data_IF_644396981023
#
_entry.id   IF_644396981023
#
_cell.length_a   1.000
_cell.length_b   1.000
_cell.length_c   1.000
_cell.angle_alpha   90.00
_cell.angle_beta   90.00
_cell.angle_gamma   90.00
#
_symmetry.space_group_name_H-M   'P 1'
#
loop_
_entity.id
_entity.type
_entity.pdbx_description
1 polymer ?
#
# COMPACT_ATOMS: atom_id res chain seq x y z
N UNK A 1 1.18 -10.41 2.12
CA UNK A 1 0.32 -11.34 1.45
C UNK A 1 -0.14 -12.47 0.37
N UNK A 2 -0.11 -13.48 0.84
CA UNK A 2 -0.51 -14.61 -0.79
C UNK A 2 -1.93 -15.87 -0.25
N UNK A 3 -2.08 -15.38 -1.71
CA UNK A 3 -3.47 -15.96 -1.64
C UNK A 3 -3.35 -18.00 -1.19
N UNK A 4 -4.50 -18.43 -0.34
CA UNK A 4 -4.40 -19.75 -0.13
C UNK A 4 -4.06 -20.77 -1.20
N UNK A 5 -3.43 -22.06 -0.93
CA UNK A 5 -3.53 -23.39 -2.26
C UNK A 5 -4.63 -23.05 -2.26
N UNK A 6 -6.41 -23.62 -1.60
CA UNK A 6 -7.47 -23.38 -2.20
C UNK A 6 -7.63 -22.78 -3.35
N UNK A 7 -7.20 -21.14 -2.84
CA UNK A 7 -7.80 -20.10 -3.38
C UNK A 7 -6.91 -19.72 -5.19
N UNK A 8 -5.60 -20.58 -4.87
CA UNK A 8 -4.72 -20.31 -6.19
C UNK A 8 -5.65 -21.54 -7.05
N UNK A 9 -5.82 -22.81 -6.55
CA UNK A 9 -6.72 -23.85 -7.39
C UNK A 9 -8.14 -23.07 -8.48
N UNK A 10 -8.87 -23.01 -7.00
CA UNK A 10 -9.82 -22.32 -7.67
C UNK A 10 -9.98 -21.17 -8.54
N UNK A 11 -9.02 -20.20 -8.40
CA UNK A 11 -8.95 -19.01 -9.37
C UNK A 11 -8.57 -19.78 -10.86
N UNK A 12 -7.51 -20.63 -10.62
CA UNK A 12 -6.91 -21.64 -12.20
C UNK A 12 -8.07 -22.01 -12.74
N UNK A 13 -8.64 -23.08 -11.58
CA UNK A 13 -10.26 -23.63 -12.90
C UNK A 13 -10.77 -22.60 -13.50
N UNK A 14 -11.24 -22.05 -12.81
CA UNK A 14 -12.48 -20.42 -13.12
C UNK A 14 -11.59 -20.03 -14.38
N UNK A 15 -10.45 -19.43 -14.34
CA UNK A 15 -9.18 -18.52 -15.24
C UNK A 15 -9.12 -19.73 -16.80
N UNK A 16 -9.24 -21.47 -16.37
CA UNK A 16 -8.97 -21.85 -17.50
C UNK A 16 -10.06 -22.03 -18.48
N UNK A 17 -11.62 -21.76 -17.79
CA UNK A 17 -12.92 -22.47 -18.12
C UNK A 17 -13.49 -20.81 -18.63
N UNK A 18 -13.17 -19.65 -18.35
CA UNK A 18 -13.36 -18.57 -18.90
C UNK A 18 -12.79 -17.84 -19.86
N UNK A 19 -13.02 -18.36 -21.36
CA UNK A 19 -12.20 -17.83 -22.60
C UNK A 19 -12.19 -16.21 -22.62
N UNK A 20 -13.28 -15.74 -22.01
CA UNK A 20 -12.56 -14.12 -22.26
C UNK A 20 -11.39 -13.81 -21.57
N UNK A 21 -11.10 -14.29 -20.52
CA UNK A 21 -9.63 -14.04 -20.12
C UNK A 21 -8.76 -14.27 -20.42
N UNK A 22 -8.43 -15.48 -21.16
CA UNK A 22 -7.62 -15.83 -22.47
C UNK A 22 -7.19 -14.95 -23.80
N UNK A 23 -8.09 -14.26 -23.74
CA UNK A 23 -7.98 -13.75 -25.71
C UNK A 23 -7.50 -12.08 -24.91
N UNK A 24 -6.49 -11.62 -25.62
CA UNK A 24 -5.95 -10.01 -25.11
C UNK A 24 -7.00 -8.94 -26.50
N UNK A 25 -7.96 -8.63 -25.98
CA UNK A 25 -8.86 -7.93 -26.75
C UNK A 25 -9.37 -6.52 -26.32
N UNK A 26 -8.44 -6.37 -25.13
CA UNK A 26 -7.94 -4.57 -24.65
C UNK A 26 -6.94 -4.00 -25.64
N UNK A 27 -7.57 -2.75 -25.40
CA UNK A 27 -6.64 -1.68 -25.94
C UNK A 27 -6.03 -0.94 -24.77
N UNK A 28 -4.90 -1.38 -24.62
CA UNK A 28 -4.16 -0.60 -23.49
C UNK A 28 -3.55 0.84 -23.63
N UNK A 29 -4.05 1.93 -23.46
CA UNK A 29 -3.90 3.08 -23.11
C UNK A 29 -3.46 3.40 -21.92
N UNK A 30 -3.16 2.99 -20.79
CA UNK A 30 -2.39 3.09 -19.79
C UNK A 30 -1.48 3.40 -19.49
N UNK A 31 -1.14 4.40 -19.11
CA UNK A 31 0.14 5.24 -18.42
C UNK A 31 0.65 4.51 -17.82
N UNK A 32 2.27 3.65 -18.11
CA UNK A 32 2.72 2.68 -16.93
C UNK A 32 3.64 3.66 -16.52
N UNK A 33 3.26 3.79 -14.92
CA UNK A 33 3.79 3.90 -13.71
C UNK A 33 4.45 2.94 -13.05
N UNK A 34 5.49 3.28 -12.76
CA UNK A 34 6.62 2.00 -12.12
C UNK A 34 6.97 2.23 -11.19
N UNK A 35 7.16 3.61 -10.45
CA UNK A 35 6.77 3.73 -8.77
C UNK A 35 5.92 2.92 -8.11
N UNK A 36 6.47 2.41 -6.79
CA UNK A 36 5.67 1.55 -5.92
C UNK A 36 4.57 3.16 -5.01
N UNK A 37 3.86 2.60 -5.17
CA UNK A 37 2.64 3.27 -4.23
C UNK A 37 3.12 4.11 -2.91
N UNK A 38 3.82 3.93 -2.29
CA UNK A 38 4.65 4.79 -1.15
C UNK A 38 5.30 5.59 -1.82
N UNK A 39 6.13 5.65 -2.85
CA UNK A 39 6.70 6.62 -3.79
C UNK A 39 5.73 7.53 -4.29
N UNK A 40 4.94 7.27 -4.46
CA UNK A 40 3.68 8.38 -5.19
C UNK A 40 3.18 9.20 -3.42
N UNK A 41 2.80 8.62 -2.66
CA UNK A 41 1.70 8.69 -1.83
C UNK A 41 2.31 8.83 -0.31
N UNK A 42 2.71 10.28 -0.25
CA UNK A 42 3.31 10.69 0.88
C UNK A 42 2.45 9.44 2.38
N UNK A 43 3.02 9.75 3.85
CA UNK A 43 2.43 9.34 4.80
C UNK A 43 1.42 9.57 5.37
N UNK A 44 1.09 11.07 5.18
CA UNK A 44 0.01 11.73 5.62
C UNK A 44 -0.82 11.22 4.50
N UNK A 45 -0.82 11.54 2.95
CA UNK A 45 -1.82 11.13 2.02
C UNK A 45 -2.50 9.63 2.19
N UNK A 46 -1.19 8.76 2.86
CA UNK A 46 -1.84 7.15 3.29
C UNK A 46 -2.83 7.27 4.06
N UNK A 47 -2.51 7.82 5.23
CA UNK A 47 -3.75 7.70 6.55
C UNK A 47 -4.76 8.63 5.81
N UNK A 48 -4.77 9.67 5.24
CA UNK A 48 -6.49 10.12 4.76
C UNK A 48 -7.03 9.26 3.79
N UNK A 49 -6.20 8.47 2.92
CA UNK A 49 -7.16 7.61 2.09
C UNK A 49 -7.42 6.21 3.30
N UNK A 50 -6.79 5.95 4.41
CA UNK A 50 -6.91 4.63 5.02
C UNK A 50 -8.06 5.43 5.59
N UNK A 51 -8.43 6.69 6.21
CA UNK A 51 -9.07 7.07 7.44
C UNK A 51 -10.39 8.12 6.49
N UNK A 52 -10.90 7.70 5.58
CA UNK A 52 -11.49 8.80 4.04
C UNK A 52 -12.62 9.29 4.96
N UNK A 53 -12.93 9.27 6.37
CA UNK A 53 -14.03 10.33 7.03
C UNK A 53 -13.58 11.14 7.86
N UNK A 54 -12.08 11.66 8.05
CA UNK A 54 -11.09 12.20 8.96
C UNK A 54 -10.19 12.69 8.23
N UNK A 55 -10.95 13.86 7.53
CA UNK A 55 -9.68 14.26 6.48
C UNK A 55 -8.85 15.34 7.24
N UNK A 56 -8.70 15.47 8.54
CA UNK A 56 -7.84 16.05 9.37
C UNK A 56 -6.46 15.22 9.63
N UNK A 57 -6.68 13.94 9.60
CA UNK A 57 -5.80 13.05 10.09
C UNK A 57 -4.70 12.88 9.32
N UNK A 58 -3.23 13.05 9.62
CA UNK A 58 -1.97 13.15 9.23
C UNK A 58 -0.96 12.29 9.84
N UNK A 59 -0.09 12.20 9.56
CA UNK A 59 1.35 10.89 10.31
C UNK A 59 1.79 11.70 10.82
N UNK A 60 2.79 10.82 11.96
CA UNK A 60 3.24 11.28 12.92
C UNK A 60 4.00 10.88 12.96
N UNK A 61 5.26 11.26 12.53
CA UNK A 61 6.88 10.44 12.02
C UNK A 61 7.12 10.05 12.46
N UNK A 62 7.33 9.93 13.93
CA UNK A 62 8.24 9.48 15.04
C UNK A 62 8.05 8.25 15.80
N UNK A 63 7.11 7.61 14.54
CA UNK A 63 6.86 5.94 15.18
C UNK A 63 7.40 4.95 14.02
N UNK A 64 7.74 3.98 14.76
CA UNK A 64 8.32 2.22 14.15
C UNK A 64 8.47 2.58 12.65
N UNK A 65 8.82 3.19 12.09
CA UNK A 65 9.58 3.14 10.53
C UNK A 65 9.97 1.81 10.33
N UNK A 66 11.13 0.84 11.63
CA UNK A 66 11.76 0.00 10.88
C UNK A 66 10.71 -1.50 10.88
N UNK A 67 9.32 -1.27 10.85
CA UNK A 67 8.58 -2.39 10.96
C UNK A 67 7.63 -1.67 9.94
N UNK A 68 7.80 -0.65 9.22
CA UNK A 68 6.47 0.14 8.29
C UNK A 68 5.31 0.12 8.94
N UNK A 69 5.90 0.63 9.68
CA UNK A 69 4.20 1.29 10.17
C UNK A 69 4.30 2.42 11.24
N UNK A 70 2.90 3.47 10.99
CA UNK A 70 2.72 4.82 10.72
C UNK A 70 1.84 5.33 11.91
N UNK A 71 1.57 6.45 13.53
CA UNK A 71 1.06 6.54 13.63
C UNK A 71 0.24 7.76 12.87
N UNK A 72 -1.54 7.47 12.73
CA UNK A 72 -1.82 8.66 11.63
C UNK A 72 -2.77 8.99 13.09
N UNK A 73 -2.85 10.72 12.84
CA UNK A 73 -3.31 11.84 14.04
C UNK A 73 -5.40 11.01 13.82
N UNK A 74 -5.55 11.04 15.16
CA UNK A 74 -7.06 11.13 15.33
C UNK A 74 -7.59 11.67 16.13
N UNK A 75 -8.44 12.91 16.12
CA UNK A 75 -9.58 14.01 16.73
C UNK A 75 -10.36 13.38 17.68
N UNK A 76 -10.17 13.89 18.44
CA UNK A 76 -11.16 13.65 19.75
C UNK A 76 -12.63 13.15 19.26
N UNK A 77 -12.80 13.57 18.37
CA UNK A 77 -14.54 13.85 17.58
C UNK A 77 -14.78 12.23 17.52
N UNK A 78 -13.61 11.48 16.96
CA UNK A 78 -13.81 10.32 16.61
C UNK A 78 -13.48 8.86 17.45
N UNK A 79 -12.66 9.23 18.46
CA UNK A 79 -12.46 8.19 19.95
C UNK A 79 -12.71 9.01 21.12
N UNK A 80 -13.41 9.79 21.32
CA UNK A 80 -13.54 10.51 22.50
C UNK A 80 -12.31 11.55 23.62
N UNK A 81 -11.30 11.54 22.84
CA UNK A 81 -9.71 11.51 23.05
C UNK A 81 -8.76 11.94 21.70
N UNK A 82 -7.81 12.85 22.15
CA UNK A 82 -7.14 13.35 20.93
C UNK A 82 -6.19 11.54 21.17
N UNK A 83 -5.94 11.31 19.99
CA UNK A 83 -5.70 9.64 20.03
C UNK A 83 -4.60 9.70 18.99
N UNK A 84 -3.83 8.52 18.20
CA UNK A 84 -4.11 8.20 16.71
C UNK A 84 -4.37 6.63 16.53
N UNK A 85 -4.14 5.78 15.10
CA UNK A 85 -3.83 4.51 15.37
C UNK A 85 -2.99 4.34 14.31
N UNK A 86 -2.70 3.19 14.47
CA UNK A 86 -1.31 2.49 13.51
C UNK A 86 -1.84 1.90 12.19
N UNK A 87 -1.52 1.79 11.41
CA UNK A 87 -1.27 1.69 10.01
C UNK A 87 0.41 1.02 9.88
N UNK A 88 -0.36 -0.35 8.75
CA UNK A 88 0.67 -0.23 7.87
C UNK A 88 0.71 0.51 6.62
N UNK A 89 2.27 1.43 6.29
CA UNK A 89 2.97 1.73 5.32
C UNK A 89 2.87 1.29 4.05
N UNK A 90 2.53 1.13 2.61
CA UNK A 90 2.59 1.04 1.35
C UNK A 90 4.05 0.84 1.02
N UNK A 91 4.62 -0.20 0.46
CA UNK A 91 5.68 -0.04 -0.32
C UNK A 91 6.01 0.49 -1.21
N UNK A 92 7.28 1.06 -0.97
CA UNK A 92 7.99 2.24 -1.40
C UNK A 92 8.30 3.47 -0.49
N UNK A 93 7.51 3.41 0.52
CA UNK A 93 7.43 4.71 1.44
C UNK A 93 8.88 4.61 2.07
N UNK A 94 9.38 5.62 2.09
CA UNK A 94 10.89 6.24 3.03
C UNK A 94 10.50 5.56 4.39
N UNK A 95 11.42 4.71 5.17
CA UNK A 95 12.08 4.65 6.71
C UNK A 95 13.19 4.56 7.02
N UNK A 96 14.45 5.60 5.67
CA UNK A 96 15.23 5.92 6.43
C UNK A 96 15.90 6.28 5.37
N UNK A 97 17.60 6.64 5.78
CA UNK A 97 18.24 7.12 4.52
C UNK A 97 18.76 5.92 3.29
N UNK A 98 18.36 6.03 2.12
CA UNK A 98 18.56 4.92 1.05
C UNK A 98 17.17 3.63 1.19
N UNK A 99 16.60 3.73 2.02
CA UNK A 99 15.63 2.55 2.55
C UNK A 99 14.66 2.91 2.17
N UNK A 100 13.67 2.20 2.18
CA UNK A 100 11.85 2.14 1.88
C UNK A 100 11.47 0.68 2.36
N UNK A 101 10.02 0.77 2.62
CA UNK A 101 9.24 -0.37 2.80
C UNK A 101 8.84 -1.22 1.83
N UNK A 102 9.47 -2.80 2.26
CA UNK A 102 8.69 -3.85 1.13
C UNK A 102 7.97 -4.97 2.05
N UNK A 103 6.97 -5.02 1.96
CA UNK A 103 6.12 -6.33 2.31
C UNK A 103 6.03 -5.83 4.20
N UNK A 104 5.89 -4.87 4.63
CA UNK A 104 6.12 -4.30 6.16
C UNK A 104 8.02 -4.65 7.06
N UNK A 105 8.83 -4.44 5.94
CA UNK A 105 10.05 -4.40 6.61
C UNK A 105 10.68 -3.25 5.89
N UNK A 106 11.35 -2.40 6.71
CA UNK A 106 12.29 -1.49 6.03
C UNK A 106 13.93 -2.14 5.41
N UNK A 107 13.90 -1.75 4.15
CA UNK A 107 14.91 -2.49 3.83
C UNK A 107 15.63 -1.54 2.66
N UNK A 108 16.84 -1.74 1.92
CA UNK A 108 17.53 -1.16 0.96
C UNK A 108 16.59 -0.45 -0.13
N UNK A 109 16.40 0.48 -0.77
CA UNK A 109 15.41 1.15 -1.91
C UNK A 109 16.05 0.13 -3.35
N UNK A 110 14.66 -0.61 -3.75
CA UNK A 110 14.92 -1.59 -5.03
C UNK A 110 14.74 -0.40 -5.65
N UNK A 111 15.45 -0.54 -7.04
CA UNK A 111 15.68 -0.03 -8.10
C UNK A 111 14.36 -0.69 -9.11
N UNK A 112 13.43 -0.48 -9.70
CA UNK A 112 12.70 -1.22 -10.87
C UNK A 112 13.43 -0.88 -11.80
N UNK A 113 14.21 -1.51 -12.62
CA UNK A 113 14.85 -1.19 -14.25
C UNK A 113 13.34 -1.40 -15.16
N UNK A 114 13.97 -0.43 -15.89
CA UNK A 114 12.61 -0.54 -16.97
C UNK A 114 12.77 -1.64 -18.18
N UNK A 115 11.98 -2.38 -18.03
CA UNK A 115 11.89 -3.53 -19.34
C UNK A 115 11.02 -3.14 -20.23
#
# INVERSE_FOLDING_TARGET
>A
FKFSPCCNEMISIIARVRRCLSVKNVHKDLLRDHRFPGEVASLTRQCQWWFTQVPETYAMTEYAMGICRVKCYMPKRVLGWEAYTVMSVMDGSPCGNETACYNGVCKKKIIVKRQ
#
